data_IF_533029362827
#
_entry.id   IF_533029362827
#
_cell.length_a   1.000
_cell.length_b   1.000
_cell.length_c   1.000
_cell.angle_alpha   90.00
_cell.angle_beta   90.00
_cell.angle_gamma   90.00
#
_symmetry.space_group_name_H-M   'P 1'
#
loop_
_entity.id
_entity.type
_entity.pdbx_description
1 polymer ?
#
# COMPACT_ATOMS: atom_id res chain seq x y z
N UNK A 1 -36.84 -27.39 -49.89
CA UNK A 1 -35.83 -26.92 -48.88
C UNK A 1 -35.40 -28.17 -47.60
N UNK A 2 -36.52 -28.97 -46.85
CA UNK A 2 -36.52 -30.05 -46.15
C UNK A 2 -35.59 -30.85 -46.79
N UNK A 3 -35.47 -31.61 -47.56
CA UNK A 3 -34.75 -32.38 -48.12
C UNK A 3 -33.40 -31.83 -48.29
N UNK A 4 -33.61 -30.46 -49.18
CA UNK A 4 -31.44 -29.85 -48.97
C UNK A 4 -31.03 -30.36 -47.36
N UNK A 5 -31.62 -29.93 -46.06
CA UNK A 5 -31.19 -29.84 -45.10
C UNK A 5 -31.02 -31.25 -45.08
N UNK A 6 -32.00 -32.06 -45.11
CA UNK A 6 -31.90 -33.83 -44.80
C UNK A 6 -30.58 -34.33 -45.31
N UNK A 7 -30.18 -33.57 -46.65
CA UNK A 7 -29.08 -34.42 -47.44
C UNK A 7 -27.38 -33.53 -46.36
N UNK A 8 -27.45 -32.41 -46.50
CA UNK A 8 -26.42 -31.85 -45.96
C UNK A 8 -25.95 -32.03 -44.45
N UNK A 9 -27.55 -32.59 -43.65
CA UNK A 9 -26.97 -33.81 -42.51
C UNK A 9 -26.59 -34.70 -42.29
N UNK A 10 -26.80 -35.66 -43.96
CA UNK A 10 -26.09 -36.67 -43.91
C UNK A 10 -24.98 -36.85 -44.43
N UNK A 11 -24.62 -35.73 -45.23
CA UNK A 11 -23.24 -35.20 -45.44
C UNK A 11 -22.08 -35.18 -44.17
N UNK A 12 -22.62 -34.19 -43.61
CA UNK A 12 -21.87 -33.93 -41.69
C UNK A 12 -22.15 -35.43 -41.40
N UNK A 13 -22.75 -36.28 -41.01
CA UNK A 13 -22.62 -36.89 -40.17
C UNK A 13 -21.85 -38.16 -40.77
N UNK A 14 -21.77 -38.41 -42.37
CA UNK A 14 -20.89 -39.09 -42.77
C UNK A 14 -19.20 -38.76 -42.83
N UNK A 15 -18.93 -37.34 -42.80
CA UNK A 15 -18.06 -36.64 -42.79
C UNK A 15 -17.39 -37.42 -41.52
N UNK A 16 -18.04 -36.65 -40.59
CA UNK A 16 -17.67 -36.79 -38.99
C UNK A 16 -17.66 -38.72 -38.50
N UNK A 17 -18.51 -39.68 -39.46
CA UNK A 17 -17.82 -40.73 -39.29
C UNK A 17 -16.34 -40.86 -39.78
N UNK A 18 -16.39 -40.87 -40.84
CA UNK A 18 -14.91 -40.74 -41.18
C UNK A 18 -13.57 -40.00 -40.46
N UNK A 19 -13.95 -39.15 -39.57
CA UNK A 19 -13.04 -38.33 -39.05
C UNK A 19 -12.97 -38.87 -37.40
N UNK A 20 -14.33 -39.67 -36.88
CA UNK A 20 -14.64 -40.12 -35.59
C UNK A 20 -13.10 -41.16 -35.48
N UNK A 21 -13.14 -42.29 -36.32
CA UNK A 21 -11.35 -42.78 -35.99
C UNK A 21 -10.39 -42.49 -35.45
N UNK A 22 -9.71 -41.26 -36.54
CA UNK A 22 -8.81 -40.69 -36.60
C UNK A 22 -8.89 -39.75 -34.89
N UNK A 23 -9.92 -39.22 -34.60
CA UNK A 23 -9.94 -38.73 -33.22
C UNK A 23 -10.02 -39.83 -32.67
N UNK A 24 -10.16 -40.80 -31.95
CA UNK A 24 -10.35 -42.24 -31.50
C UNK A 24 -8.74 -42.50 -31.59
N UNK A 25 -8.12 -42.69 -32.76
CA UNK A 25 -6.76 -43.12 -32.33
C UNK A 25 -5.89 -41.93 -32.04
N UNK A 26 -6.29 -40.61 -31.91
CA UNK A 26 -5.54 -39.54 -31.73
C UNK A 26 -5.83 -39.41 -29.81
N UNK A 27 -6.79 -39.52 -29.35
CA UNK A 27 -7.20 -39.96 -27.81
C UNK A 27 -6.95 -41.06 -27.35
N UNK A 28 -6.76 -41.94 -27.74
CA UNK A 28 -5.58 -43.85 -27.29
C UNK A 28 -4.43 -43.41 -27.31
N UNK A 29 -3.69 -42.73 -28.45
CA UNK A 29 -2.02 -41.79 -28.20
C UNK A 29 -1.80 -41.61 -27.06
N UNK A 30 -2.96 -39.91 -27.17
CA UNK A 30 -2.97 -39.44 -25.75
C UNK A 30 -2.86 -40.02 -24.07
N UNK A 31 -3.82 -41.69 -24.40
CA UNK A 31 -3.92 -41.74 -23.02
C UNK A 31 -2.68 -42.27 -22.59
N UNK A 32 -2.37 -43.32 -23.77
CA UNK A 32 -1.02 -44.16 -23.82
C UNK A 32 -0.18 -43.45 -23.22
N UNK A 33 0.03 -42.10 -24.14
CA UNK A 33 1.31 -40.97 -23.37
C UNK A 33 1.05 -40.59 -21.79
N UNK A 34 0.19 -40.30 -21.65
CA UNK A 34 -0.18 -40.42 -20.21
C UNK A 34 0.14 -41.17 -19.14
N UNK A 35 -0.72 -42.68 -19.83
CA UNK A 35 -0.18 -43.59 -18.75
C UNK A 35 1.54 -43.97 -18.86
N UNK A 36 2.02 -43.93 -19.79
CA UNK A 36 3.75 -44.42 -20.35
C UNK A 36 4.48 -43.22 -19.45
N UNK A 37 3.95 -41.92 -19.04
CA UNK A 37 4.60 -40.98 -18.47
C UNK A 37 4.14 -41.49 -16.88
N UNK A 38 3.00 -41.73 -16.47
CA UNK A 38 3.15 -42.02 -15.14
C UNK A 38 4.05 -43.17 -14.67
N UNK A 39 4.05 -44.25 -15.43
CA UNK A 39 4.64 -45.48 -15.59
C UNK A 39 6.56 -45.45 -15.08
N UNK A 40 6.90 -43.98 -16.06
CA UNK A 40 8.28 -43.43 -15.79
C UNK A 40 8.39 -42.86 -14.99
N UNK A 41 7.24 -42.22 -14.19
CA UNK A 41 7.18 -41.46 -12.80
C UNK A 41 7.53 -42.08 -11.73
N UNK A 42 6.86 -43.53 -11.40
CA UNK A 42 6.62 -44.28 -10.47
C UNK A 42 8.15 -44.84 -10.54
N UNK A 43 8.48 -45.49 -11.92
CA UNK A 43 10.14 -46.25 -11.93
C UNK A 43 11.20 -45.24 -11.68
N UNK A 44 11.13 -44.34 -11.47
CA UNK A 44 11.81 -43.14 -11.12
C UNK A 44 11.93 -42.93 -9.59
N UNK A 45 11.22 -42.86 -8.76
CA UNK A 45 11.11 -42.56 -7.67
C UNK A 45 11.32 -43.63 -7.12
N UNK A 46 11.30 -45.14 -7.47
CA UNK A 46 11.52 -46.07 -6.88
C UNK A 46 12.71 -46.62 -7.48
N UNK A 47 13.82 -45.74 -8.01
CA UNK A 47 15.35 -46.23 -8.60
C UNK A 47 16.26 -46.09 -7.21
N UNK A 48 17.22 -46.65 -7.05
CA UNK A 48 18.06 -46.80 -6.51
C UNK A 48 18.98 -45.31 -6.32
N UNK A 49 19.27 -44.89 -7.25
CA UNK A 49 19.87 -43.37 -7.69
C UNK A 49 18.95 -42.10 -6.78
N UNK A 50 17.61 -42.04 -6.99
CA UNK A 50 16.51 -41.53 -6.34
C UNK A 50 16.67 -41.42 -5.06
N UNK A 51 16.76 -42.69 -4.65
CA UNK A 51 16.52 -42.92 -3.06
C UNK A 51 18.31 -42.87 -2.22
N UNK A 52 19.38 -42.82 -3.42
CA UNK A 52 20.39 -42.54 -2.81
C UNK A 52 20.63 -40.80 -2.54
N UNK A 53 20.21 -40.33 -3.55
CA UNK A 53 19.98 -38.52 -3.56
C UNK A 53 19.67 -38.22 -2.52
N UNK A 54 18.11 -38.86 -2.88
CA UNK A 54 17.05 -38.17 -1.48
C UNK A 54 17.84 -38.51 -0.17
N UNK A 55 18.45 -39.61 0.12
CA UNK A 55 19.12 -39.45 1.55
C UNK A 55 20.08 -39.15 1.36
N UNK A 56 20.99 -38.22 0.76
CA UNK A 56 22.27 -37.39 0.70
C UNK A 56 21.50 -36.10 1.15
N UNK A 57 20.46 -35.24 0.60
CA UNK A 57 20.21 -34.44 0.64
C UNK A 57 18.90 -34.41 2.29
N UNK A 58 18.99 -35.63 3.06
CA UNK A 58 18.09 -35.47 3.62
C UNK A 58 18.00 -34.46 5.32
N UNK A 59 19.63 -34.28 5.97
CA UNK A 59 19.41 -33.19 6.56
C UNK A 59 19.16 -31.88 5.94
N UNK A 60 19.25 -31.35 4.62
CA UNK A 60 18.84 -30.07 4.08
C UNK A 60 17.25 -30.43 4.14
N UNK A 61 16.61 -30.99 3.85
CA UNK A 61 15.59 -31.16 3.44
C UNK A 61 14.80 -30.56 5.11
N UNK A 62 15.43 -31.65 6.50
CA UNK A 62 15.32 -31.24 7.63
C UNK A 62 15.32 -30.14 7.99
N UNK A 63 16.50 -29.32 7.72
CA UNK A 63 16.91 -27.63 7.95
C UNK A 63 15.90 -26.64 7.40
N UNK A 64 15.21 -27.23 6.29
CA UNK A 64 14.52 -26.26 5.13
C UNK A 64 12.95 -26.73 6.03
N UNK A 65 12.86 -27.70 6.43
CA UNK A 65 11.09 -27.79 6.88
C UNK A 65 11.25 -27.05 7.79
N UNK A 66 12.16 -27.07 8.95
CA UNK A 66 12.43 -26.24 10.56
C UNK A 66 11.94 -24.55 10.22
N UNK A 67 13.13 -24.24 9.15
CA UNK A 67 13.07 -22.98 8.93
C UNK A 67 11.28 -22.71 8.21
N UNK A 68 10.78 -23.11 7.40
CA UNK A 68 9.59 -23.03 7.04
C UNK A 68 8.29 -23.47 7.67
N UNK A 69 8.81 -24.03 9.05
CA UNK A 69 7.81 -23.37 10.05
C UNK A 69 7.85 -22.38 11.09
N UNK A 70 9.32 -21.87 11.36
CA UNK A 70 9.52 -20.94 11.78
C UNK A 70 9.19 -19.71 11.44
N UNK A 71 8.57 -19.65 9.95
CA UNK A 71 8.55 -18.19 9.22
C UNK A 71 6.96 -18.26 9.38
N UNK A 72 6.00 -19.42 9.24
CA UNK A 72 4.88 -19.83 10.00
C UNK A 72 4.41 -18.58 11.67
N UNK A 73 5.21 -19.15 12.20
CA UNK A 73 5.00 -18.31 13.59
C UNK A 73 5.41 -17.01 13.84
N UNK A 74 6.48 -16.44 12.38
CA UNK A 74 6.45 -14.58 12.43
C UNK A 74 5.22 -14.31 13.03
N UNK A 75 5.61 -13.30 14.11
CA UNK A 75 3.94 -12.40 14.02
C UNK A 75 3.39 -11.55 12.76
N UNK A 76 2.21 -11.99 12.45
CA UNK A 76 1.86 -10.82 11.11
C UNK A 76 1.05 -10.08 11.80
N UNK A 77 1.68 -8.59 12.72
CA UNK A 77 1.07 -7.53 13.53
C UNK A 77 1.76 -6.56 12.48
N UNK A 78 1.23 -6.10 11.33
CA UNK A 78 2.20 -4.81 10.49
C UNK A 78 0.99 -4.19 10.19
N UNK A 79 0.15 -3.65 10.88
CA UNK A 79 -0.49 -3.05 11.52
C UNK A 79 0.18 -1.65 12.10
N UNK A 80 -0.38 -0.59 11.71
CA UNK A 80 0.06 0.66 12.86
C UNK A 80 -1.17 1.10 13.48
N UNK A 81 -0.67 1.37 15.12
CA UNK A 81 -1.89 1.24 16.05
C UNK A 81 -1.96 3.00 16.45
N UNK A 82 -3.07 3.24 16.37
CA UNK A 82 -3.20 4.76 16.34
C UNK A 82 -3.58 4.74 17.80
N UNK A 83 -3.06 5.72 18.68
CA UNK A 83 -3.34 6.17 20.12
C UNK A 83 -4.50 6.65 20.20
N UNK A 84 -4.84 7.32 19.36
CA UNK A 84 -6.92 8.11 19.45
C UNK A 84 -7.02 7.82 18.52
N UNK A 85 -8.05 6.70 19.20
CA UNK A 85 -9.23 6.22 18.03
C UNK A 85 -10.22 6.62 18.37
N UNK A 86 -10.92 7.71 17.12
CA UNK A 86 -12.08 8.33 17.04
C UNK A 86 -13.17 7.40 16.45
N UNK A 87 -13.82 7.07 18.01
CA UNK A 87 -14.94 5.80 17.82
C UNK A 87 -14.30 4.63 18.95
N UNK A 88 -13.71 5.11 19.86
CA UNK A 88 -13.56 4.01 21.04
C UNK A 88 -14.83 3.60 21.81
N UNK A 89 -15.28 4.21 21.83
CA UNK A 89 -16.73 3.77 21.93
C UNK A 89 -17.96 3.33 20.72
N UNK A 90 -17.47 3.69 19.75
CA UNK A 90 -18.83 3.59 18.65
C UNK A 90 -19.27 1.92 18.84
N UNK A 91 -18.79 1.24 19.56
CA UNK A 91 -19.16 -0.29 20.17
C UNK A 91 -20.57 -0.10 21.03
N UNK A 92 -20.54 0.98 21.32
CA UNK A 92 -21.93 1.21 22.28
C UNK A 92 -22.68 1.48 21.70
N UNK A 93 -23.21 2.29 20.40
CA UNK A 93 -23.66 2.92 19.11
C UNK A 93 -24.23 1.42 18.52
N UNK A 94 -25.74 0.88 18.64
CA UNK A 94 -26.31 -0.06 17.52
C UNK A 94 -26.56 0.78 16.40
N UNK A 95 -26.50 0.46 15.57
CA UNK A 95 -26.85 1.52 13.93
C UNK A 95 -27.75 0.53 13.29
N UNK A 96 -29.14 0.54 13.39
CA UNK A 96 -30.57 -0.11 12.46
C UNK A 96 -30.55 0.85 11.28
N UNK A 97 -30.27 0.58 10.35
CA UNK A 97 -31.26 0.82 9.16
C UNK A 97 -32.61 0.68 8.79
N UNK A 98 -33.56 1.77 8.82
CA UNK A 98 -35.13 1.34 8.74
C UNK A 98 -35.59 1.76 8.09
N UNK A 99 -34.95 2.13 6.72
CA UNK A 99 -35.58 2.32 5.20
C UNK A 99 -35.50 1.31 4.69
N UNK A 100 -37.28 1.28 4.16
CA UNK A 100 -37.52 0.93 3.49
C UNK A 100 -37.30 1.02 1.52
N UNK A 101 -37.01 0.83 0.61
CA UNK A 101 -37.32 1.19 -0.55
C UNK A 101 -36.78 -0.01 -1.66
N UNK A 102 -37.68 -0.83 -2.79
CA UNK A 102 -37.44 -1.87 -3.66
C UNK A 102 -36.32 -1.65 -4.16
N UNK A 103 -34.95 -2.97 -3.87
CA UNK A 103 -34.11 -3.09 -5.31
C UNK A 103 -33.19 -2.31 -5.74
N UNK A 104 -31.94 -2.28 -5.45
CA UNK A 104 -30.72 -3.77 -5.44
C UNK A 104 -29.28 -3.38 -5.28
N UNK A 105 -29.33 -3.95 -4.11
CA UNK A 105 -27.22 -3.76 -3.39
C UNK A 105 -27.80 -2.75 -1.90
N UNK A 106 -27.43 -3.37 -0.75
CA UNK A 106 -27.47 -2.54 0.85
C UNK A 106 -26.65 -1.17 0.48
N UNK A 107 -27.38 -0.14 0.48
CA UNK A 107 -26.97 1.15 0.71
C UNK A 107 -26.12 1.07 2.03
N UNK A 108 -26.43 0.71 2.69
CA UNK A 108 -25.48 1.16 4.10
C UNK A 108 -24.82 -0.41 4.90
N UNK A 109 -24.25 -1.13 4.01
CA UNK A 109 -22.93 -2.10 4.29
C UNK A 109 -21.49 -0.84 3.96
N UNK A 110 -22.38 0.16 4.62
CA UNK A 110 -20.60 1.07 5.05
C UNK A 110 -19.95 0.07 5.50
N UNK A 111 -18.78 -0.23 5.31
CA UNK A 111 -18.34 -0.85 6.69
C UNK A 111 -17.37 -0.01 7.53
N UNK A 112 -18.40 0.57 8.12
CA UNK A 112 -18.43 1.30 9.56
C UNK A 112 -17.62 0.46 10.58
N UNK A 113 -16.67 0.59 11.28
CA UNK A 113 -16.30 -0.10 12.33
C UNK A 113 -15.10 -0.61 11.95
N UNK A 114 -14.41 -1.07 10.76
CA UNK A 114 -12.99 -0.98 10.66
C UNK A 114 -12.45 -0.06 10.43
N UNK A 115 -11.24 -0.18 11.59
CA UNK A 115 -10.27 0.58 11.56
C UNK A 115 -9.19 1.02 10.07
N UNK A 116 -9.14 0.19 9.46
CA UNK A 116 -9.09 0.62 8.01
C UNK A 116 -9.97 0.79 6.84
N UNK A 117 -10.62 0.94 7.18
CA UNK A 117 -11.58 1.27 6.02
C UNK A 117 -12.16 2.93 6.63
N UNK A 118 -12.26 3.29 5.19
CA UNK A 118 -12.45 4.94 5.39
C UNK A 118 -13.76 5.33 4.46
N UNK A 119 -14.63 5.30 4.57
CA UNK A 119 -15.89 5.39 3.83
C UNK A 119 -15.75 7.04 3.41
N UNK A 120 -15.77 7.59 2.34
CA UNK A 120 -15.46 9.18 2.13
C UNK A 120 -16.10 9.42 0.95
N UNK A 121 -15.81 10.87 0.63
CA UNK A 121 -16.25 10.86 -0.87
C UNK A 121 -15.51 10.50 -2.20
N UNK A 122 -16.48 10.56 -3.21
CA UNK A 122 -15.37 10.72 -5.02
C UNK A 122 -13.95 11.18 -4.84
N UNK A 123 -14.16 12.76 -4.50
CA UNK A 123 -12.70 13.10 -4.68
C UNK A 123 -11.91 12.98 -3.87
N UNK A 124 -12.41 12.29 -2.31
CA UNK A 124 -10.72 11.95 -1.48
C UNK A 124 -10.63 10.49 -2.15
N UNK A 125 -11.53 9.76 -2.27
CA UNK A 125 -11.09 8.37 -3.14
C UNK A 125 -10.11 8.25 -4.18
N UNK A 126 -10.28 9.45 -5.04
CA UNK A 126 -9.19 10.06 -6.04
C UNK A 126 -8.46 10.86 -5.64
N UNK A 127 -8.08 11.13 -5.17
CA UNK A 127 -7.44 12.25 -3.94
C UNK A 127 -5.69 10.97 -3.52
N UNK A 128 -6.71 10.40 -2.77
CA UNK A 128 -6.34 8.81 -2.43
C UNK A 128 -4.89 7.81 -3.37
N UNK A 129 -5.78 7.82 -4.57
CA UNK A 129 -5.01 7.33 -5.44
C UNK A 129 -3.76 8.16 -6.12
N UNK A 130 -3.72 9.82 -6.18
CA UNK A 130 -3.10 10.42 -6.88
C UNK A 130 -2.06 10.40 -5.53
N UNK A 131 -2.45 10.79 -4.30
CA UNK A 131 -1.24 10.94 -3.15
C UNK A 131 -1.35 10.25 -2.11
N UNK A 132 -1.28 8.84 -2.25
CA UNK A 132 -1.60 7.68 -1.08
C UNK A 132 -1.03 7.84 -0.13
N UNK A 133 0.24 8.48 0.15
CA UNK A 133 0.96 8.61 1.31
C UNK A 133 0.32 9.56 2.54
N UNK A 134 0.02 10.84 1.67
CA UNK A 134 -0.50 11.90 2.20
C UNK A 134 -2.29 11.41 2.64
N UNK A 135 -2.88 11.13 1.84
CA UNK A 135 -3.68 10.79 2.39
C UNK A 135 -4.58 9.17 3.71
N UNK A 136 -3.39 8.56 3.26
CA UNK A 136 -2.94 7.35 4.64
C UNK A 136 -2.94 8.38 5.89
N UNK A 137 -1.48 8.96 5.72
CA UNK A 137 -1.57 9.70 7.25
C UNK A 137 -2.68 10.01 7.35
N UNK A 138 -3.04 11.07 7.00
CA UNK A 138 -4.24 11.84 6.77
C UNK A 138 -5.47 11.73 7.54
N UNK A 139 -6.03 10.29 7.09
CA UNK A 139 -7.06 9.34 7.70
C UNK A 139 -7.29 8.51 8.13
N UNK A 140 -6.04 7.59 8.46
CA UNK A 140 -5.91 6.93 8.80
C UNK A 140 -5.13 7.25 10.06
N UNK A 141 -4.87 8.10 11.16
CA UNK A 141 -4.49 8.55 12.06
C UNK A 141 -3.01 8.63 12.35
N UNK A 142 -1.53 8.44 11.76
CA UNK A 142 -1.03 8.62 11.38
C UNK A 142 0.18 10.04 11.32
N UNK A 143 0.00 10.18 12.66
CA UNK A 143 0.65 11.69 12.60
C UNK A 143 2.27 11.85 12.66
N UNK A 144 2.41 12.97 12.19
CA UNK A 144 3.84 13.25 12.21
C UNK A 144 4.89 13.29 13.30
N UNK A 145 4.98 12.18 14.39
CA UNK A 145 5.50 12.46 15.44
C UNK A 145 6.89 11.42 15.71
N UNK A 146 7.52 11.36 16.54
CA UNK A 146 8.72 10.68 16.78
C UNK A 146 7.95 9.27 17.41
N UNK A 147 7.66 8.86 18.05
CA UNK A 147 6.92 7.82 18.46
C UNK A 147 6.34 7.04 17.04
N UNK A 148 5.47 8.16 16.14
CA UNK A 148 4.73 7.54 14.47
C UNK A 148 6.12 7.34 13.93
N UNK A 149 7.26 7.18 13.71
CA UNK A 149 8.31 7.48 13.35
C UNK A 149 9.10 5.88 13.34
N UNK A 150 9.36 5.73 14.98
CA UNK A 150 9.53 3.97 15.68
C UNK A 150 8.74 3.16 15.32
N UNK A 151 7.64 3.51 15.64
CA UNK A 151 6.41 2.63 14.73
C UNK A 151 6.30 1.96 13.69
N UNK A 152 6.70 2.49 12.85
CA UNK A 152 6.83 2.88 11.01
C UNK A 152 8.15 1.91 10.97
N UNK A 153 9.90 1.99 11.49
CA UNK A 153 10.84 1.13 11.81
C UNK A 153 10.08 -0.03 11.87
N UNK A 154 9.59 -0.25 13.39
CA UNK A 154 9.46 -1.71 13.79
C UNK A 154 8.60 -2.39 12.86
N UNK A 155 7.67 -1.86 12.67
CA UNK A 155 6.54 -2.44 11.23
C UNK A 155 7.60 -2.66 9.58
N UNK A 156 8.56 -1.97 9.41
CA UNK A 156 8.88 -2.03 8.23
C UNK A 156 10.70 -3.24 8.45
N UNK A 157 10.72 -3.18 9.57
CA UNK A 157 11.61 -4.21 9.82
C UNK A 157 11.34 -5.45 10.54
N UNK A 158 10.37 -5.61 10.72
CA UNK A 158 9.38 -7.05 10.90
C UNK A 158 8.98 -7.14 9.60
N UNK A 159 8.17 -6.64 7.93
CA UNK A 159 8.08 -7.23 7.59
C UNK A 159 9.13 -7.49 6.40
N UNK A 160 10.63 -6.81 6.41
CA UNK A 160 11.89 -7.01 5.84
C UNK A 160 12.15 -8.30 6.12
N UNK A 161 12.31 -8.61 7.15
CA UNK A 161 12.96 -10.08 7.89
C UNK A 161 11.82 -10.99 7.13
N UNK A 162 10.77 -10.57 7.09
CA UNK A 162 9.62 -12.03 6.76
C UNK A 162 9.34 -12.28 5.69
N UNK A 163 9.65 -10.81 4.56
CA UNK A 163 10.23 -10.99 3.14
C UNK A 163 11.36 -11.75 2.17
N UNK A 164 12.39 -11.00 3.50
CA UNK A 164 13.65 -11.94 2.86
C UNK A 164 13.60 -13.55 3.68
N UNK A 165 12.77 -14.01 4.26
CA UNK A 165 12.81 -15.28 4.97
C UNK A 165 12.09 -16.24 3.70
N UNK A 166 11.31 -15.30 3.31
CA UNK A 166 10.53 -15.94 2.45
C UNK A 166 11.18 -16.28 0.81
N UNK A 167 11.67 -15.15 0.64
CA UNK A 167 12.73 -15.28 -0.78
C UNK A 167 13.83 -16.13 -0.22
N UNK A 168 14.32 -16.29 0.99
CA UNK A 168 15.43 -17.45 1.39
C UNK A 168 14.64 -18.61 0.72
N UNK A 169 13.80 -19.30 1.57
CA UNK A 169 13.13 -19.71 1.00
C UNK A 169 12.86 -20.72 0.01
N UNK A 170 12.75 -19.55 -1.23
CA UNK A 170 12.02 -20.00 -2.26
C UNK A 170 13.30 -20.27 -3.27
N UNK A 171 14.81 -19.63 -2.85
CA UNK A 171 16.03 -19.69 -3.17
C UNK A 171 16.83 -20.99 -3.06
N UNK A 172 16.03 -21.57 -1.72
CA UNK A 172 17.08 -22.63 -1.08
C UNK A 172 16.14 -23.89 -1.72
N UNK A 173 14.73 -23.79 -1.90
CA UNK A 173 13.56 -24.85 -2.85
C UNK A 173 14.89 -24.78 -4.59
N UNK A 174 14.76 -23.82 -5.06
CA UNK A 174 15.35 -23.80 -6.11
C UNK A 174 16.91 -24.52 -6.14
N UNK A 175 17.68 -24.44 -5.12
CA UNK A 175 18.83 -24.78 -4.85
C UNK A 175 18.57 -26.78 -4.91
N UNK A 176 18.24 -26.82 -3.94
CA UNK A 176 17.46 -28.38 -3.89
C UNK A 176 16.91 -28.73 -5.31
N UNK A 177 16.15 -28.03 -5.91
CA UNK A 177 15.71 -28.73 -7.29
C UNK A 177 16.75 -28.33 -8.31
N UNK A 178 17.95 -27.86 -8.13
CA UNK A 178 19.23 -27.57 -9.03
C UNK A 178 19.95 -28.63 -8.93
N UNK A 179 20.26 -28.90 -7.33
CA UNK A 179 21.35 -30.21 -6.84
C UNK A 179 20.56 -31.32 -7.53
N UNK A 180 19.46 -31.60 -6.68
CA UNK A 180 18.63 -33.38 -6.89
C UNK A 180 18.55 -32.86 -8.78
N UNK A 181 18.41 -31.99 -9.78
CA UNK A 181 18.81 -32.29 -11.13
C UNK A 181 17.97 -33.54 -11.31
N UNK A 182 16.38 -33.45 -11.35
CA UNK A 182 15.83 -34.35 -11.62
C UNK A 182 15.29 -34.51 -13.62
N UNK A 183 15.16 -35.70 -13.63
CA UNK A 183 15.00 -35.59 -15.54
C UNK A 183 14.00 -34.38 -16.04
N UNK A 184 14.01 -33.73 -16.48
CA UNK A 184 12.90 -32.43 -17.41
C UNK A 184 11.57 -33.31 -17.68
N UNK A 185 11.16 -34.60 -17.42
CA UNK A 185 10.11 -34.57 -17.82
C UNK A 185 9.10 -35.02 -16.47
N UNK A 186 9.73 -34.56 -14.94
CA UNK A 186 9.56 -34.77 -13.76
C UNK A 186 9.60 -33.97 -13.56
N UNK A 187 10.62 -32.49 -13.97
CA UNK A 187 9.93 -30.99 -13.57
C UNK A 187 8.88 -30.53 -14.60
N UNK A 188 9.00 -30.64 -15.69
CA UNK A 188 7.65 -30.67 -16.47
C UNK A 188 6.36 -30.60 -16.15
N UNK A 189 5.93 -32.01 -15.74
CA UNK A 189 4.41 -32.98 -15.29
C UNK A 189 4.11 -33.10 -14.11
N UNK A 190 5.50 -33.56 -13.35
CA UNK A 190 5.56 -34.25 -11.77
C UNK A 190 5.96 -33.51 -10.80
N UNK A 191 6.39 -31.87 -10.93
CA UNK A 191 7.25 -31.43 -9.57
C UNK A 191 6.14 -30.88 -8.69
N UNK A 192 5.40 -31.44 -8.28
CA UNK A 192 4.64 -31.15 -7.10
C UNK A 192 4.90 -32.99 -6.38
N UNK A 193 4.74 -33.86 -7.39
CA UNK A 193 4.81 -35.90 -6.85
C UNK A 193 6.10 -35.44 -6.09
N UNK A 194 7.40 -34.82 -7.38
CA UNK A 194 8.87 -34.30 -6.73
C UNK A 194 9.12 -33.86 -5.36
N UNK A 195 8.46 -32.92 -5.13
CA UNK A 195 8.28 -32.18 -3.42
C UNK A 195 7.70 -32.90 -2.19
N UNK A 196 6.14 -33.75 -2.77
CA UNK A 196 5.99 -34.34 -2.08
C UNK A 196 7.10 -35.59 -1.59
N UNK A 197 7.36 -36.66 -2.59
CA UNK A 197 8.70 -37.41 -2.58
C UNK A 197 9.80 -37.25 -1.72
N UNK A 198 10.13 -36.33 -1.96
CA UNK A 198 11.32 -35.13 -1.49
C UNK A 198 11.03 -34.79 -0.05
N UNK A 199 9.76 -35.10 0.74
CA UNK A 199 8.92 -34.71 2.00
C UNK A 199 9.35 -33.24 2.47
N UNK A 200 9.46 -32.21 1.14
CA UNK A 200 9.31 -30.94 1.53
C UNK A 200 7.98 -30.49 1.23
N UNK A 201 8.14 -29.74 2.65
CA UNK A 201 6.83 -28.77 2.89
C UNK A 201 6.94 -27.11 2.36
N UNK A 202 6.36 -27.24 1.14
CA UNK A 202 6.64 -25.25 0.80
C UNK A 202 5.32 -24.83 2.01
N UNK A 203 5.47 -24.05 3.16
CA UNK A 203 4.71 -23.15 3.49
C UNK A 203 3.78 -22.41 2.85
N UNK A 204 2.46 -22.25 3.15
CA UNK A 204 1.52 -21.47 2.31
C UNK A 204 1.45 -20.18 2.65
N UNK A 205 2.76 -19.83 3.15
CA UNK A 205 2.64 -18.26 3.41
C UNK A 205 2.06 -17.32 2.80
N UNK A 206 0.75 -16.69 3.30
CA UNK A 206 0.32 -15.64 2.63
C UNK A 206 0.46 -14.13 3.08
N UNK A 207 1.39 -13.65 2.85
CA UNK A 207 1.86 -12.21 3.53
C UNK A 207 0.36 -11.76 3.90
N UNK A 208 0.02 -11.69 4.57
CA UNK A 208 -1.33 -10.64 5.08
C UNK A 208 -0.94 -9.37 5.23
N UNK A 209 -0.75 -8.46 4.68
CA UNK A 209 -0.80 -7.26 4.39
C UNK A 209 -1.61 -6.50 5.09
N UNK A 210 -2.04 -5.75 5.74
CA UNK A 210 -2.90 -4.38 6.24
C UNK A 210 -2.83 -3.85 5.31
N UNK A 211 -4.57 -3.70 4.44
CA UNK A 211 -5.26 -2.95 3.49
C UNK A 211 -5.84 -1.76 4.05
N UNK A 212 -5.65 -0.84 4.08
CA UNK A 212 -6.19 0.74 3.92
C UNK A 212 -6.89 0.98 2.54
N UNK A 213 -8.35 1.38 3.28
CA UNK A 213 -9.11 1.43 2.04
C UNK A 213 -9.93 2.74 2.05
N UNK A 214 -9.99 3.41 1.53
CA UNK A 214 -11.00 4.46 1.18
C UNK A 214 -12.22 4.20 -0.24
N UNK A 215 -12.95 3.99 0.49
CA UNK A 215 -14.49 3.80 -0.07
C UNK A 215 -15.13 4.82 -0.27
N UNK A 216 -15.92 4.87 -1.80
CA UNK A 216 -16.97 5.94 -2.17
C UNK A 216 -18.19 5.08 -2.78
N UNK A 217 -19.29 5.25 -2.46
CA UNK A 217 -21.08 4.93 -2.34
C UNK A 217 -21.68 6.41 -3.23
N UNK A 218 -21.93 6.46 -4.52
CA UNK A 218 -22.62 6.94 -4.54
C UNK A 218 -24.15 7.36 -4.11
N UNK A 219 -24.79 8.54 -4.01
CA UNK A 219 -25.85 8.64 -3.18
C UNK A 219 -27.49 7.54 -4.05
N UNK A 220 -27.34 7.25 -5.03
CA UNK A 220 -28.07 6.47 -5.43
C UNK A 220 -27.57 4.96 -5.65
N UNK A 221 -26.53 4.70 -5.34
CA UNK A 221 -26.29 3.17 -5.26
C UNK A 221 -25.66 2.77 -6.39
N UNK A 222 -25.24 3.71 -7.17
CA UNK A 222 -25.31 3.14 -9.04
C UNK A 222 -24.42 3.32 -9.51
N UNK A 223 -22.84 4.05 -8.71
CA UNK A 223 -21.81 4.06 -8.71
C UNK A 223 -20.58 4.20 -7.66
N UNK A 224 -19.56 3.14 -7.87
CA UNK A 224 -18.91 2.95 -6.52
C UNK A 224 -17.19 3.30 -6.88
N UNK A 225 -16.42 3.62 -5.94
CA UNK A 225 -15.33 3.53 -6.29
C UNK A 225 -14.48 3.35 -4.91
N UNK A 226 -13.03 2.47 -5.08
CA UNK A 226 -12.28 1.95 -3.91
C UNK A 226 -11.25 2.07 -4.68
N UNK A 227 -10.26 3.13 -3.39
CA UNK A 227 -8.58 3.37 -3.55
C UNK A 227 -8.46 1.96 -2.19
N UNK A 228 -7.44 1.78 -2.10
CA UNK A 228 -6.33 0.34 -1.55
C UNK A 228 -5.27 0.19 -1.39
N UNK A 229 -4.68 0.57 -0.55
CA UNK A 229 -3.37 0.94 -0.20
C UNK A 229 -2.85 0.06 0.63
N UNK A 230 -2.21 -0.94 0.12
CA UNK A 230 -1.78 -2.22 0.76
C UNK A 230 -0.16 -1.68 1.84
N UNK A 231 0.12 -1.98 3.03
CA UNK A 231 0.82 -1.68 3.71
C UNK A 231 1.98 -2.49 3.79
N UNK A 232 2.65 -2.77 2.97
CA UNK A 232 3.65 -3.99 2.72
C UNK A 232 5.25 -2.71 2.76
N UNK A 233 6.34 -3.50 2.75
CA UNK A 233 7.30 -2.75 2.79
C UNK A 233 7.69 -1.64 2.17
N UNK A 234 7.33 -1.27 0.95
CA UNK A 234 7.63 -0.30 -0.09
C UNK A 234 6.49 1.03 0.55
N UNK A 235 5.26 0.66 1.26
CA UNK A 235 4.71 1.77 1.63
C UNK A 235 4.89 2.15 2.87
N UNK A 236 5.25 1.22 3.84
CA UNK A 236 5.69 1.45 5.27
C UNK A 236 7.24 2.28 5.08
N UNK A 237 8.18 2.30 4.18
CA UNK A 237 8.85 3.17 3.94
C UNK A 237 8.53 4.40 3.37
N UNK A 238 8.11 4.24 2.74
CA UNK A 238 7.50 5.91 1.88
C UNK A 238 6.53 6.74 3.08
N UNK A 239 6.08 5.84 4.02
CA UNK A 239 5.04 6.58 4.82
C UNK A 239 6.29 7.53 6.54
N UNK A 240 7.48 6.69 6.45
CA UNK A 240 8.10 6.95 7.28
C UNK A 240 8.98 7.81 7.00
N UNK A 241 9.53 8.07 5.46
CA UNK A 241 10.26 8.93 4.73
C UNK A 241 9.14 10.76 4.94
N UNK A 242 7.83 10.05 4.64
CA UNK A 242 7.11 11.57 4.67
C UNK A 242 6.78 11.94 6.03
N UNK A 243 7.01 11.23 6.89
CA UNK A 243 7.01 11.92 8.20
C UNK A 243 8.27 12.37 8.80
N UNK A 244 9.26 11.52 8.52
CA UNK A 244 10.68 12.06 9.10
C UNK A 244 10.71 13.48 8.30
N UNK A 245 10.02 13.72 7.17
CA UNK A 245 9.95 14.55 6.10
C UNK A 245 9.49 15.71 7.18
N UNK A 246 8.20 15.72 6.99
CA UNK A 246 7.32 16.77 8.43
C UNK A 246 8.03 16.78 9.89
N UNK A 247 8.85 16.15 10.27
CA UNK A 247 8.79 16.35 11.43
C UNK A 247 10.47 17.25 11.47
N UNK A 248 11.09 17.23 10.40
CA UNK A 248 12.02 18.04 10.44
C UNK A 248 11.58 19.57 10.01
N UNK A 249 10.65 19.46 8.90
CA UNK A 249 9.78 20.92 8.64
C UNK A 249 9.29 21.60 9.79
N UNK A 250 8.63 20.94 10.78
CA UNK A 250 8.49 21.41 11.61
C UNK A 250 9.39 21.76 12.97
N UNK A 251 10.31 21.12 12.94
CA UNK A 251 11.50 21.62 13.80
C UNK A 251 12.14 22.78 13.22
N UNK A 252 12.47 23.19 11.96
CA UNK A 252 13.32 24.30 11.24
C UNK A 252 12.31 25.39 11.32
N UNK A 253 11.17 25.05 10.97
CA UNK A 253 9.94 26.18 11.62
C UNK A 253 9.51 26.58 13.08
N UNK A 254 10.26 25.76 13.77
CA UNK A 254 10.28 26.13 15.11
C UNK A 254 11.38 27.04 15.59
N UNK A 255 12.90 26.63 14.99
CA UNK A 255 13.62 26.83 15.50
C UNK A 255 14.18 28.34 14.33
N UNK A 256 13.22 28.76 13.35
CA UNK A 256 12.80 30.06 12.72
C UNK A 256 12.17 30.68 13.39
N UNK A 257 11.06 29.94 13.85
CA UNK A 257 10.32 31.38 14.75
C UNK A 257 10.78 31.64 16.28
N UNK A 258 11.80 31.01 16.57
CA UNK A 258 12.47 31.43 17.87
C UNK A 258 13.29 32.12 17.84
N UNK A 259 14.12 32.43 16.73
CA UNK A 259 14.86 33.23 16.27
C UNK A 259 14.17 34.74 16.32
N UNK A 260 12.90 35.03 16.15
CA UNK A 260 12.17 35.79 16.00
C UNK A 260 12.24 36.48 17.76
N UNK A 261 12.78 37.32 17.88
CA UNK A 261 13.47 37.64 19.48
C UNK A 261 12.35 39.10 19.30
N UNK A 262 12.30 39.59 20.67
CA UNK A 262 11.71 40.72 20.75
C UNK A 262 12.55 42.11 20.69
N UNK A 263 14.22 41.88 20.32
CA UNK A 263 14.58 42.91 19.90
C UNK A 263 14.79 42.76 18.20
N UNK A 264 14.62 41.54 17.69
CA UNK A 264 14.48 41.69 16.25
C UNK A 264 13.42 42.12 16.03
N UNK A 265 11.97 42.25 16.51
CA UNK A 265 10.81 42.41 16.40
C UNK A 265 11.00 43.69 16.28
N UNK A 266 11.22 44.58 17.81
CA UNK A 266 11.07 46.22 17.17
C UNK A 266 12.35 46.86 16.23
N UNK A 267 13.44 46.10 15.69
CA UNK A 267 14.44 46.38 14.97
C UNK A 267 13.88 46.90 13.72
N UNK A 268 12.56 45.44 13.14
CA UNK A 268 11.93 45.63 12.05
C UNK A 268 10.54 46.56 12.23
N UNK A 269 10.09 46.67 13.15
CA UNK A 269 8.93 47.68 13.39
C UNK A 269 9.45 49.20 13.39
N UNK A 270 10.86 49.34 13.77
CA UNK A 270 11.84 50.62 13.52
C UNK A 270 12.13 50.90 11.90
N UNK A 271 12.55 49.98 11.72
CA UNK A 271 13.49 49.59 9.95
C UNK A 271 11.67 50.61 9.46
N UNK A 272 11.01 49.60 9.85
CA UNK A 272 9.50 49.80 8.70
C UNK A 272 8.81 51.09 9.19
N UNK A 273 9.27 52.01 9.83
CA UNK A 273 8.39 53.40 10.58
C UNK A 273 7.25 53.26 11.19
N UNK A 274 7.23 52.08 11.68
CA UNK A 274 5.70 51.52 12.23
C UNK A 274 4.77 51.51 11.46
N UNK A 275 4.78 50.98 10.33
CA UNK A 275 3.98 51.08 9.14
C UNK A 275 3.95 50.18 8.64
N UNK A 276 2.65 49.32 8.19
CA UNK A 276 2.72 48.30 7.67
C UNK A 276 3.11 48.24 6.26
N UNK A 277 3.16 47.50 5.73
CA UNK A 277 4.53 47.23 4.22
C UNK A 277 3.62 46.88 2.80
N UNK A 278 2.37 46.54 3.54
CA UNK A 278 1.26 46.43 2.72
C UNK A 278 -0.34 47.45 2.49
N UNK A 279 -0.63 47.80 3.53
CA UNK A 279 -1.65 48.69 3.38
C UNK A 279 -1.21 50.23 3.95
N UNK A 280 0.15 50.37 4.27
CA UNK A 280 0.74 52.25 4.30
C UNK A 280 -0.26 52.42 5.58
N UNK A 281 -0.76 51.31 6.30
CA UNK A 281 -1.12 52.33 8.19
C UNK A 281 -0.37 52.04 8.65
N UNK A 282 0.07 53.14 9.21
CA UNK A 282 0.89 53.39 10.15
C UNK A 282 0.18 54.06 11.79
N UNK A 283 0.79 53.68 13.01
CA UNK A 283 0.67 54.24 14.23
C UNK A 283 0.73 55.84 14.64
N UNK A 284 1.56 56.21 13.94
CA UNK A 284 1.42 57.56 14.07
C UNK A 284 -0.34 58.44 13.73
N UNK A 285 -0.82 57.89 12.54
CA UNK A 285 -2.20 57.98 12.44
C UNK A 285 -3.38 57.41 13.20
N UNK A 286 -2.86 56.01 13.54
CA UNK A 286 -3.81 55.45 14.02
C UNK A 286 -3.35 54.56 15.46
N UNK A 287 -3.79 55.39 16.67
CA UNK A 287 -3.42 54.96 17.76
C UNK A 287 -3.59 53.61 18.22
N UNK A 288 -4.85 52.72 17.70
CA UNK A 288 -5.08 51.72 18.16
C UNK A 288 -5.19 50.61 16.85
N UNK A 289 -3.97 50.66 15.93
CA UNK A 289 -3.50 49.81 15.35
C UNK A 289 -2.50 49.10 15.86
N UNK A 290 -3.19 47.39 15.59
CA UNK A 290 -1.85 46.59 15.97
C UNK A 290 -1.18 45.98 15.02
N UNK A 291 0.45 46.45 14.86
CA UNK A 291 1.33 46.11 13.95
C UNK A 291 1.95 44.54 14.65
N UNK A 292 2.54 43.37 13.39
CA UNK A 292 2.76 42.23 13.59
C UNK A 292 3.51 42.36 12.82
N UNK A 293 4.82 41.38 13.33
CA UNK A 293 6.17 41.14 12.16
C UNK A 293 5.62 40.21 11.80
N UNK A 294 5.87 39.71 10.32
CA UNK A 294 5.12 38.54 9.52
C UNK A 294 6.41 38.17 8.40
N UNK A 295 6.92 37.08 8.17
CA UNK A 295 7.88 36.64 7.26
C UNK A 295 7.21 36.63 5.62
N UNK A 296 7.75 37.50 4.92
CA UNK A 296 7.44 37.87 3.32
C UNK A 296 7.55 36.40 2.81
N UNK A 297 8.57 35.43 2.66
CA UNK A 297 8.40 34.53 2.94
C UNK A 297 8.21 33.09 3.95
N UNK A 298 6.80 33.15 3.98
CA UNK A 298 6.18 32.03 5.31
C UNK A 298 7.25 31.06 5.54
N UNK A 299 7.66 30.43 7.23
CA UNK A 299 8.22 29.59 7.32
C UNK A 299 8.11 28.57 7.01
N UNK A 300 7.04 28.25 7.01
CA UNK A 300 6.29 26.82 6.36
C UNK A 300 6.40 26.54 4.79
N UNK A 301 6.89 27.10 4.15
CA UNK A 301 7.30 27.25 2.56
C UNK A 301 9.26 27.28 3.01
N UNK A 302 9.78 27.46 3.59
CA UNK A 302 11.10 27.42 3.93
C UNK A 302 12.22 28.99 4.52
N UNK A 303 11.30 30.15 4.43
CA UNK A 303 11.68 31.31 4.39
C UNK A 303 12.17 31.29 5.84
N UNK A 304 13.64 31.78 6.06
CA UNK A 304 14.32 32.31 7.25
C UNK A 304 13.65 33.59 7.87
N UNK A 305 14.31 33.46 9.38
CA UNK A 305 14.01 34.72 10.24
C UNK A 305 14.77 35.73 9.78
N UNK A 306 15.49 36.19 8.81
CA UNK A 306 16.56 37.12 9.12
C UNK A 306 15.60 38.63 8.23
N UNK A 307 16.09 39.95 8.55
CA UNK A 307 15.83 40.88 8.85
C UNK A 307 15.11 41.49 7.42
N UNK A 308 15.62 40.77 6.11
CA UNK A 308 14.98 40.90 4.86
C UNK A 308 13.91 40.31 4.13
N UNK A 309 13.71 39.55 4.97
CA UNK A 309 12.45 38.49 5.05
C UNK A 309 11.33 38.85 6.11
N UNK A 310 11.27 39.85 6.54
CA UNK A 310 10.45 40.08 7.44
C UNK A 310 9.83 41.40 7.17
N UNK A 311 8.75 41.81 7.78
CA UNK A 311 7.94 42.84 7.02
C UNK A 311 7.31 43.02 8.30
N UNK A 312 7.04 44.57 8.77
CA UNK A 312 5.78 44.82 9.66
C UNK A 312 4.18 44.91 8.80
N UNK A 313 3.23 43.95 9.35
CA UNK A 313 2.28 44.42 8.73
C UNK A 313 1.21 44.89 10.04
N UNK A 314 -0.09 45.33 9.63
CA UNK A 314 -1.26 45.16 10.28
C UNK A 314 -2.27 44.09 10.88
N UNK A 315 -2.81 43.32 11.53
CA UNK A 315 -3.63 42.74 12.15
C UNK A 315 -4.15 42.36 10.62
N UNK A 316 -4.96 43.32 10.10
CA UNK A 316 -5.77 42.73 8.75
C UNK A 316 -5.56 41.97 7.71
N UNK A 317 -3.96 42.76 7.16
CA UNK A 317 -3.00 42.37 6.51
C UNK A 317 -2.52 41.19 6.62
N UNK A 318 -2.01 40.75 8.25
CA UNK A 318 -1.35 39.72 8.48
C UNK A 318 -2.24 38.32 8.18
N UNK A 319 -3.59 38.86 8.84
CA UNK A 319 -4.47 38.13 8.29
C UNK A 319 -4.89 37.24 7.16
N UNK A 320 -4.81 38.36 5.99
CA UNK A 320 -5.47 38.19 4.92
C UNK A 320 -4.16 37.26 4.37
N UNK A 321 -2.91 37.47 4.32
CA UNK A 321 -1.32 36.81 4.05
C UNK A 321 -1.56 35.49 4.50
N UNK A 322 -1.47 35.23 5.92
CA UNK A 322 -1.53 33.84 6.07
C UNK A 322 -0.41 33.27 5.88
N UNK A 323 -0.38 31.81 5.39
CA UNK A 323 0.61 31.05 4.95
C UNK A 323 0.87 31.58 3.62
N UNK A 324 0.10 32.35 2.30
CA UNK A 324 0.47 32.90 1.33
C UNK A 324 2.00 33.90 0.91
N UNK A 325 2.43 33.95 -0.55
CA UNK A 325 3.71 34.36 -0.61
C UNK A 325 2.54 35.52 -1.47
N UNK A 326 3.25 36.42 -0.49
CA UNK A 326 2.76 37.86 -1.43
C UNK A 326 3.23 37.75 -2.83
N UNK A 327 3.02 38.02 -4.47
CA UNK A 327 3.41 38.17 -5.13
C UNK A 327 3.85 39.54 -6.00
N UNK A 328 3.60 40.57 -5.37
CA UNK A 328 4.44 42.02 -5.23
C UNK A 328 5.38 42.74 -4.68
N UNK A 329 6.22 41.58 -4.10
CA UNK A 329 7.72 41.92 -3.66
C UNK A 329 8.75 42.08 -4.49
N UNK A 330 8.56 41.47 -5.47
CA UNK A 330 9.97 41.05 -6.16
C UNK A 330 10.68 42.27 -7.25
N UNK A 331 9.57 43.45 -7.31
CA UNK A 331 9.75 44.63 -8.34
C UNK A 331 10.36 46.04 -7.36
N UNK A 332 10.94 45.82 -6.72
CA UNK A 332 12.04 47.35 -6.31
C UNK A 332 13.25 47.14 -6.10
N UNK A 333 14.38 46.90 -7.24
CA UNK A 333 16.03 47.00 -6.89
C UNK A 333 16.41 47.92 -7.74
#
# INVERSE_FOLDING_TARGET
MWLIYLFLIFVVIALFLKILPFILIALCLFLIYGISLHIRKIRYFKSPGFLEQKQKIADTIIEFNEISEYVKDIPNKNQFIVKDITGKHAHLAHFENTSQHDYKRDKHKKTLNQSNVYSTSLQVVRRASEEPIHYLCKYFGITATEESLKQLEEIGENISRMENTIDNLYQREKQIKTDFNPPKFILKYFSKDLMKELDIHLPDIKVDYTSYIFEYVSAGGNSSQKTTILFNGETVEATAEYIAKKIKSKQTAQAQRSLMTNKLRTQIKERDHYTCQICAASTAEQSLLLLEIDHIVPVSKGGLSTPDNLQTLCWKCNRSKSNKIDSLSTVVG
#
